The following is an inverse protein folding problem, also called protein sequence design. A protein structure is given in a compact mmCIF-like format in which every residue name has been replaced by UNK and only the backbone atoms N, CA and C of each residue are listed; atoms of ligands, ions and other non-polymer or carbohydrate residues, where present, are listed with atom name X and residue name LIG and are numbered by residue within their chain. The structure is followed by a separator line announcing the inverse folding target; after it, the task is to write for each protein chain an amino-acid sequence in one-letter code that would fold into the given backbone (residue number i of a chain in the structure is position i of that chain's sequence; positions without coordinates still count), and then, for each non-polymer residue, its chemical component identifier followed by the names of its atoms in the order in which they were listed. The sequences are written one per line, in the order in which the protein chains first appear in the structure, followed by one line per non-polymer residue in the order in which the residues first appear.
data_IF_507866047968
#
_entry.id   IF_507866047968
#
_cell.length_a   1.000
_cell.length_b   1.000
_cell.length_c   1.000
_cell.angle_alpha   90.00
_cell.angle_beta   90.00
_cell.angle_gamma   90.00
#
_symmetry.space_group_name_H-M   'P 1'
#
loop_
_entity.id
_entity.type
_entity.pdbx_description
1 polymer ?
#
# COMPACT_ATOMS: atom_id res chain seq x y z
N UNK A 1 -11.77 -63.93 40.27
CA UNK A 1 -10.85 -63.59 39.44
C UNK A 1 -11.05 -61.65 38.96
N UNK A 2 -10.90 -60.77 39.33
CA UNK A 2 -11.45 -59.70 39.06
C UNK A 2 -10.72 -59.36 37.53
N UNK A 3 -11.16 -58.94 36.21
CA UNK A 3 -10.53 -57.78 35.99
C UNK A 3 -11.56 -57.06 34.69
N UNK A 4 -11.89 -55.94 35.49
CA UNK A 4 -13.05 -54.88 34.42
C UNK A 4 -11.96 -54.33 33.99
N UNK A 5 -12.33 -54.49 32.42
CA UNK A 5 -11.87 -53.32 30.94
C UNK A 5 -12.85 -52.18 31.67
N UNK A 6 -12.69 -50.95 32.23
CA UNK A 6 -13.21 -50.02 32.13
C UNK A 6 -12.87 -49.26 30.86
N UNK A 7 -13.37 -49.40 29.45
CA UNK A 7 -12.65 -48.41 28.54
C UNK A 7 -14.06 -48.17 27.61
N UNK A 8 -15.13 -47.36 28.78
CA UNK A 8 -15.89 -46.13 27.97
C UNK A 8 -15.13 -44.39 27.79
N UNK A 9 -14.61 -44.53 26.56
CA UNK A 9 -14.09 -43.27 26.56
C UNK A 9 -15.11 -42.48 25.38
N UNK A 10 -16.37 -42.25 26.40
CA UNK A 10 -17.36 -41.60 25.81
C UNK A 10 -16.78 -39.71 26.23
N UNK A 11 -16.52 -38.96 25.42
CA UNK A 11 -16.96 -37.93 24.91
C UNK A 11 -17.09 -37.12 26.28
N UNK A 12 -16.28 -36.49 26.21
CA UNK A 12 -16.15 -34.73 27.19
C UNK A 12 -16.90 -34.41 26.72
N UNK A 13 -17.94 -33.83 27.42
CA UNK A 13 -19.41 -33.05 27.60
C UNK A 13 -19.03 -31.60 28.06
N UNK A 14 -19.87 -30.94 26.41
CA UNK A 14 -19.93 -29.64 26.52
C UNK A 14 -20.42 -28.97 27.30
N UNK A 15 -19.09 -28.18 27.72
CA UNK A 15 -19.47 -27.01 29.32
C UNK A 15 -19.84 -25.77 28.61
N UNK A 16 -19.37 -25.19 27.70
CA UNK A 16 -20.06 -23.76 27.12
C UNK A 16 -20.89 -23.82 26.23
N UNK A 17 -21.69 -23.20 25.85
CA UNK A 17 -22.81 -23.56 24.86
C UNK A 17 -22.32 -23.10 23.28
N UNK A 18 -20.65 -22.85 22.94
CA UNK A 18 -20.35 -22.83 21.63
C UNK A 18 -20.65 -24.00 20.67
N UNK A 19 -21.99 -23.46 19.79
CA UNK A 19 -21.77 -24.87 18.91
C UNK A 19 -20.22 -24.80 17.72
N UNK A 20 -19.75 -25.39 17.67
CA UNK A 20 -18.51 -25.75 16.98
C UNK A 20 -18.54 -25.41 15.58
N UNK A 21 -19.75 -25.86 14.90
CA UNK A 21 -20.32 -25.93 13.70
C UNK A 21 -20.44 -24.61 12.95
N UNK A 22 -20.98 -23.73 13.92
CA UNK A 22 -21.43 -22.28 13.66
C UNK A 22 -20.02 -21.55 13.39
N UNK A 23 -19.34 -21.28 14.80
CA UNK A 23 -18.13 -20.79 15.00
C UNK A 23 -17.34 -21.26 13.69
N UNK A 24 -16.92 -22.31 13.15
CA UNK A 24 -15.82 -22.85 12.00
C UNK A 24 -16.53 -21.87 10.67
N UNK A 25 -17.81 -22.16 10.78
CA UNK A 25 -18.51 -21.22 9.15
C UNK A 25 -18.07 -19.85 9.27
N UNK A 26 -17.95 -19.45 10.68
CA UNK A 26 -18.06 -17.98 10.68
C UNK A 26 -16.11 -16.97 10.63
N UNK A 27 -15.49 -18.72 10.85
CA UNK A 27 -14.11 -18.57 10.85
C UNK A 27 -13.71 -18.82 9.22
N UNK A 28 -14.13 -19.85 8.75
CA UNK A 28 -13.99 -20.26 7.33
C UNK A 28 -14.70 -18.60 6.28
N UNK A 29 -15.54 -18.28 6.73
CA UNK A 29 -15.74 -16.71 6.03
C UNK A 29 -14.84 -16.17 6.09
N UNK A 30 -14.47 -15.60 7.45
CA UNK A 30 -13.75 -14.63 7.22
C UNK A 30 -11.91 -14.66 7.21
N UNK A 31 -11.84 -16.04 6.71
CA UNK A 31 -10.48 -16.30 5.96
C UNK A 31 -10.77 -16.40 4.78
N UNK A 32 -12.11 -16.85 4.00
CA UNK A 32 -12.53 -16.58 2.56
C UNK A 32 -12.47 -14.99 2.32
N UNK A 33 -12.90 -14.05 3.20
CA UNK A 33 -12.97 -12.59 3.02
C UNK A 33 -11.91 -12.09 2.80
N UNK A 34 -10.85 -12.54 4.04
CA UNK A 34 -9.06 -11.92 4.04
C UNK A 34 -8.39 -12.15 3.12
N UNK A 35 -8.87 -13.95 2.53
CA UNK A 35 -7.96 -14.11 1.20
C UNK A 35 -8.19 -13.51 -0.15
N UNK A 36 -9.87 -12.71 -0.17
CA UNK A 36 -10.80 -12.02 -1.31
C UNK A 36 -9.23 -10.22 -0.89
N UNK A 37 -10.20 -9.88 0.10
CA UNK A 37 -8.85 -8.76 -0.09
C UNK A 37 -7.50 -8.61 -0.17
N UNK A 38 -6.68 -9.12 0.11
CA UNK A 38 -5.22 -9.88 -0.23
C UNK A 38 -5.53 -9.81 -1.89
N UNK A 39 -6.15 -10.53 -2.24
CA UNK A 39 -6.08 -10.85 -3.73
C UNK A 39 -6.54 -9.17 -4.64
N UNK A 40 -7.37 -8.33 -3.52
CA UNK A 40 -7.84 -7.30 -4.32
C UNK A 40 -6.56 -6.03 -4.00
N UNK A 41 -5.99 -5.95 -3.41
CA UNK A 41 -4.67 -5.19 -3.15
C UNK A 41 -4.16 -5.86 -3.65
N UNK A 42 -3.51 -7.27 -3.84
CA UNK A 42 -2.33 -7.38 -4.37
C UNK A 42 -2.36 -7.12 -6.25
N UNK A 43 -3.93 -7.39 -6.55
CA UNK A 43 -4.47 -6.54 -7.92
C UNK A 43 -3.89 -5.38 -8.35
N UNK A 44 -4.65 -4.07 -6.90
CA UNK A 44 -4.20 -3.24 -7.10
C UNK A 44 -2.75 -2.76 -7.26
N UNK A 45 -2.26 -3.09 -6.31
CA UNK A 45 -0.43 -2.99 -6.04
C UNK A 45 0.11 -3.34 -7.85
N UNK A 46 -0.50 -4.68 -8.37
CA UNK A 46 0.61 -4.56 -9.40
C UNK A 46 0.33 -3.85 -10.61
N UNK A 47 -1.23 -3.46 -10.57
CA UNK A 47 -1.85 -2.59 -11.81
C UNK A 47 -1.37 -1.09 -10.98
N UNK A 48 -0.57 -0.73 -9.91
CA UNK A 48 -0.13 0.24 -10.35
C UNK A 48 1.26 0.58 -10.18
N UNK A 49 2.29 -0.63 -10.90
CA UNK A 49 3.72 -1.39 -11.48
C UNK A 49 3.64 -0.27 -12.51
N UNK A 50 3.77 0.55 -12.86
CA UNK A 50 4.51 1.16 -14.56
C UNK A 50 5.89 0.99 -14.49
N UNK A 51 6.40 0.44 -15.59
CA UNK A 51 7.33 0.74 -15.57
C UNK A 51 8.35 2.22 -16.05
N UNK A 52 7.41 2.93 -16.71
CA UNK A 52 7.20 4.16 -17.01
C UNK A 52 5.91 4.85 -16.39
N UNK A 53 5.73 5.87 -15.53
CA UNK A 53 4.58 6.07 -14.99
C UNK A 53 3.97 7.29 -16.16
N UNK A 54 2.91 7.27 -16.10
CA UNK A 54 2.23 7.92 -17.44
C UNK A 54 2.53 9.71 -17.40
N UNK A 55 2.55 10.20 -16.23
CA UNK A 55 3.22 11.59 -15.91
C UNK A 55 4.40 11.82 -16.81
N UNK A 56 5.53 10.78 -16.32
CA UNK A 56 6.70 10.80 -16.96
C UNK A 56 6.82 10.06 -18.44
N UNK A 57 5.47 9.58 -19.25
CA UNK A 57 5.46 9.41 -20.82
C UNK A 57 5.21 10.97 -21.64
N UNK A 58 3.94 11.87 -20.50
CA UNK A 58 3.65 13.32 -21.01
C UNK A 58 4.50 14.06 -21.23
N UNK A 59 5.90 13.90 -20.48
CA UNK A 59 7.28 14.75 -20.35
C UNK A 59 7.33 15.05 -21.54
N UNK A 60 7.31 14.08 -22.57
CA UNK A 60 8.18 14.42 -24.31
C UNK A 60 7.01 15.74 -24.95
N UNK A 61 5.81 15.24 -24.24
CA UNK A 61 5.00 16.18 -25.20
C UNK A 61 4.53 17.55 -24.63
N UNK A 62 4.49 17.63 -22.91
CA UNK A 62 4.07 18.92 -22.37
C UNK A 62 5.08 19.72 -22.25
N UNK A 63 6.16 19.29 -22.18
CA UNK A 63 7.62 19.84 -21.26
C UNK A 63 7.95 19.68 -20.14
N UNK A 64 9.16 19.65 -19.20
CA UNK A 64 9.64 19.29 -18.40
C UNK A 64 9.21 20.16 -16.88
N UNK A 65 9.21 21.65 -17.30
CA UNK A 65 9.26 22.31 -15.68
C UNK A 65 7.77 23.03 -15.27
N UNK A 66 7.28 23.20 -16.23
CA UNK A 66 5.70 23.91 -15.53
C UNK A 66 4.76 22.98 -15.52
N UNK A 67 4.64 22.10 -16.38
CA UNK A 67 3.14 20.97 -15.87
C UNK A 67 3.45 20.07 -15.08
N UNK A 68 4.75 18.86 -15.37
CA UNK A 68 5.40 18.21 -14.66
C UNK A 68 5.36 18.94 -13.08
N UNK A 69 6.14 19.73 -12.61
CA UNK A 69 6.75 19.88 -11.54
C UNK A 69 4.88 20.31 -10.60
N UNK A 70 4.30 21.09 -11.33
CA UNK A 70 2.68 21.67 -10.70
C UNK A 70 2.25 20.17 -10.44
N UNK A 71 2.02 19.39 -11.24
CA UNK A 71 0.96 18.09 -11.46
C UNK A 71 2.10 17.23 -10.12
N UNK A 72 3.38 17.29 -9.62
CA UNK A 72 3.61 16.80 -8.86
C UNK A 72 3.81 17.14 -7.53
N UNK A 73 3.17 18.21 -7.36
CA UNK A 73 3.15 18.52 -6.27
C UNK A 73 1.62 18.77 -5.27
N UNK A 74 0.93 18.81 -6.84
CA UNK A 74 -0.76 18.27 -6.11
C UNK A 74 -0.35 16.74 -5.21
N UNK A 75 0.77 16.03 -5.51
CA UNK A 75 1.00 14.55 -4.62
C UNK A 75 1.88 14.62 -3.83
N UNK A 76 2.40 14.72 -2.45
CA UNK A 76 3.23 14.68 -1.55
C UNK A 76 3.99 13.30 -2.11
N UNK A 77 3.74 12.02 -2.04
CA UNK A 77 4.06 10.78 -2.25
C UNK A 77 4.94 11.02 -3.26
N UNK A 78 4.12 11.34 -4.80
CA UNK A 78 4.93 11.29 -5.70
C UNK A 78 6.16 12.20 -6.21
N UNK A 79 5.63 13.50 -5.70
CA UNK A 79 6.96 14.24 -5.69
C UNK A 79 7.99 13.67 -4.80
N UNK A 80 7.80 12.97 -3.61
CA UNK A 80 9.15 12.19 -2.86
C UNK A 80 9.89 11.34 -3.78
N UNK A 81 8.77 10.63 -4.80
CA UNK A 81 9.12 9.41 -5.41
C UNK A 81 10.20 9.86 -6.20
N UNK A 82 10.07 11.30 -7.08
CA UNK A 82 10.24 11.82 -7.98
C UNK A 82 11.88 12.64 -8.15
N UNK A 83 11.43 13.92 -6.74
CA UNK A 83 12.44 14.33 -6.36
C UNK A 83 13.17 13.73 -5.58
N UNK A 84 13.40 12.74 -4.87
CA UNK A 84 13.53 12.32 -3.48
C UNK A 84 13.92 12.88 -2.30
N UNK A 85 12.79 14.07 -2.12
CA UNK A 85 13.08 15.11 -1.43
C UNK A 85 11.61 15.77 -0.71
N UNK A 86 11.21 16.41 0.19
CA UNK A 86 9.90 16.98 -0.22
C UNK A 86 9.61 18.60 -1.06
N UNK A 87 8.95 19.05 -1.38
CA UNK A 87 8.83 20.14 -1.99
C UNK A 87 9.09 21.65 -1.56
N UNK A 88 9.27 21.49 0.07
CA UNK A 88 9.49 22.36 1.01
C UNK A 88 10.89 22.18 0.59
N UNK A 89 12.08 21.24 0.62
CA UNK A 89 13.06 21.26 1.17
C UNK A 89 13.95 21.64 -0.72
N UNK A 90 13.11 21.11 -1.50
CA UNK A 90 13.53 21.83 -2.89
C UNK A 90 12.96 23.47 -3.10
N UNK A 91 12.22 23.93 -2.57
CA UNK A 91 12.16 25.49 -2.27
C UNK A 91 13.13 26.31 -1.25
N UNK A 92 13.74 25.30 -0.51
CA UNK A 92 14.83 25.99 0.52
C UNK A 92 16.18 26.11 -0.48
N UNK A 93 15.88 24.65 -1.11
CA UNK A 93 17.83 24.78 -2.07
C UNK A 93 17.47 25.71 -3.29
N UNK A 94 16.03 25.80 -3.98
CA UNK A 94 15.64 26.81 -5.09
C UNK A 94 16.51 28.27 -4.66
N UNK A 95 16.28 28.77 -3.17
CA UNK A 95 16.22 29.57 -2.37
C UNK A 95 18.14 30.07 -2.27
N UNK A 96 18.56 28.72 -2.13
CA UNK A 96 20.05 29.02 -1.73
C UNK A 96 20.90 28.98 -3.57
N UNK A 97 20.73 28.05 -4.27
CA UNK A 97 21.12 27.79 -5.58
C UNK A 97 20.59 29.21 -6.76
N UNK A 98 19.42 29.23 -6.44
CA UNK A 98 18.50 30.26 -7.37
C UNK A 98 19.35 31.29 -8.00
N UNK A 99 19.80 32.40 -6.70
CA UNK A 99 20.93 33.20 -7.36
C UNK A 99 21.79 33.03 -7.98
N UNK A 100 22.98 31.94 -7.97
CA UNK A 100 23.92 31.64 -8.70
C UNK A 100 23.93 30.99 -9.76
N UNK A 101 22.67 30.15 -10.26
CA UNK A 101 22.08 29.76 -11.25
C UNK A 101 21.05 30.22 -12.56
N UNK A 102 20.57 31.35 -11.75
CA UNK A 102 19.91 32.22 -12.61
C UNK A 102 20.52 32.66 -13.96
N UNK A 103 20.67 32.90 -14.71
CA UNK A 103 20.81 33.78 -15.59
C UNK A 103 20.73 35.12 -15.88
N UNK A 104 21.83 35.62 -15.54
CA UNK A 104 22.07 36.88 -15.22
C UNK A 104 21.94 37.70 -16.68
N UNK A 105 20.69 38.04 -17.18
CA UNK A 105 21.01 39.09 -17.85
C UNK A 105 21.89 40.29 -18.26
N UNK A 106 22.94 40.35 -18.77
CA UNK A 106 24.20 41.24 -18.62
C UNK A 106 23.37 42.13 -19.65
N UNK A 107 22.66 43.30 -18.89
CA UNK A 107 22.50 45.03 -19.97
C UNK A 107 23.66 44.88 -20.34
#
# INVERSE_FOLDING_TARGET
MNIIFSGLTQRRRWRNGANPGKTDKARKSHKQEKKLLIMVMTRQRRRSRYWVHPISQLRREQGDFYYLVQELRLDSERYYQYFRMSAEQMDELLNMIGPNIRRTEQQ
#
